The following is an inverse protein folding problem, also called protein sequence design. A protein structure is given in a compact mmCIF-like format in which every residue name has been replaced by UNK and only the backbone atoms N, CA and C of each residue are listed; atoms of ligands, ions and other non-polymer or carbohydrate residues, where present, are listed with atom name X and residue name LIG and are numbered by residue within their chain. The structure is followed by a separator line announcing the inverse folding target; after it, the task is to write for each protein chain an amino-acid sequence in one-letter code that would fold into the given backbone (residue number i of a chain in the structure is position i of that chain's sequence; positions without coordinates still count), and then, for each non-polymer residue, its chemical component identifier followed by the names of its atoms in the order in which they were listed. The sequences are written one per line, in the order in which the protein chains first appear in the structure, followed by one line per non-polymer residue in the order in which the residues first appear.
data_IF_358699731484
#
_entry.id   IF_358699731484
#
_cell.length_a   1.000
_cell.length_b   1.000
_cell.length_c   1.000
_cell.angle_alpha   90.00
_cell.angle_beta   90.00
_cell.angle_gamma   90.00
#
_symmetry.space_group_name_H-M   'P 1'
#
loop_
_entity.id
_entity.type
_entity.pdbx_description
1 polymer ?
#
# COMPACT_ATOMS: atom_id res chain seq x y z
N UNK A 1 -34.93 4.64 -36.43
CA UNK A 1 -33.65 5.52 -36.33
C UNK A 1 -33.75 6.09 -34.93
N UNK A 2 -34.73 6.21 -33.76
CA UNK A 2 -34.25 6.65 -32.45
C UNK A 2 -33.78 5.41 -32.00
N UNK A 3 -33.62 4.19 -31.89
CA UNK A 3 -32.75 2.95 -32.02
C UNK A 3 -31.47 2.75 -32.17
N UNK A 4 -31.39 3.54 -32.97
CA UNK A 4 -29.67 3.50 -33.30
C UNK A 4 -28.87 4.42 -32.47
N UNK A 5 -29.25 5.73 -32.10
CA UNK A 5 -29.14 7.11 -31.17
C UNK A 5 -28.62 6.37 -30.00
N UNK A 6 -29.55 5.76 -29.41
CA UNK A 6 -29.54 5.54 -27.85
C UNK A 6 -28.46 4.45 -28.01
N UNK A 7 -27.94 3.44 -28.86
CA UNK A 7 -26.94 2.22 -28.59
C UNK A 7 -25.66 3.33 -28.27
N UNK A 8 -25.61 4.35 -29.06
CA UNK A 8 -24.24 4.92 -29.49
C UNK A 8 -23.99 5.67 -28.42
N UNK A 9 -25.16 6.44 -27.56
CA UNK A 9 -24.88 7.07 -26.76
C UNK A 9 -24.33 6.20 -25.72
N UNK A 10 -24.92 5.33 -25.20
CA UNK A 10 -24.69 4.15 -23.70
C UNK A 10 -23.31 3.47 -24.74
N UNK A 11 -22.80 3.32 -25.77
CA UNK A 11 -21.31 2.94 -25.60
C UNK A 11 -20.26 4.01 -25.34
N UNK A 12 -21.07 5.49 -25.92
CA UNK A 12 -19.46 6.80 -25.58
C UNK A 12 -19.92 6.80 -23.76
N UNK A 13 -20.92 6.57 -23.12
CA UNK A 13 -20.65 6.70 -21.89
C UNK A 13 -19.94 5.89 -21.21
N UNK A 14 -20.03 4.60 -21.68
CA UNK A 14 -18.97 3.73 -20.92
C UNK A 14 -17.49 3.88 -21.66
N UNK A 15 -17.14 4.53 -22.70
CA UNK A 15 -15.75 5.00 -23.13
C UNK A 15 -15.26 5.83 -22.13
N UNK A 16 -16.02 6.29 -21.09
CA UNK A 16 -15.65 7.84 -19.95
C UNK A 16 -15.65 7.36 -18.64
N UNK A 17 -16.09 5.91 -18.37
CA UNK A 17 -15.50 5.64 -17.06
C UNK A 17 -14.32 4.65 -16.98
N UNK A 18 -13.21 5.22 -16.54
CA UNK A 18 -11.66 4.95 -16.11
C UNK A 18 -12.12 4.02 -14.79
N UNK A 19 -12.74 3.14 -14.80
CA UNK A 19 -12.92 2.29 -13.98
C UNK A 19 -12.31 0.89 -13.88
N UNK A 20 -11.36 1.13 -13.53
CA UNK A 20 -9.98 -0.26 -12.93
C UNK A 20 -10.79 -0.88 -12.06
N UNK A 21 -11.74 -1.41 -12.41
CA UNK A 21 -12.13 -3.06 -11.67
C UNK A 21 -11.38 -4.35 -11.28
N UNK A 22 -10.27 -4.04 -11.66
CA UNK A 22 -9.72 -5.36 -11.70
C UNK A 22 -10.01 -6.76 -10.78
N UNK A 23 -11.21 -7.21 -11.56
CA UNK A 23 -11.56 -8.49 -11.45
C UNK A 23 -10.68 -9.63 -11.66
N UNK A 24 -10.43 -10.61 -10.58
CA UNK A 24 -9.01 -11.44 -10.22
C UNK A 24 -9.13 -12.30 -9.24
N UNK A 25 -8.28 -13.01 -8.87
CA UNK A 25 -7.42 -13.91 -8.01
C UNK A 25 -5.85 -12.60 -7.62
N UNK A 26 -5.52 -12.70 -6.28
CA UNK A 26 -4.22 -11.70 -5.96
C UNK A 26 -3.22 -11.91 -6.83
N UNK A 27 -2.43 -11.35 -7.66
CA UNK A 27 -1.28 -11.85 -7.92
C UNK A 27 -0.73 -13.47 -7.65
N UNK A 28 -0.23 -13.71 -8.11
CA UNK A 28 0.99 -14.86 -7.01
C UNK A 28 2.59 -13.57 -6.87
N UNK A 29 2.84 -13.25 -5.63
CA UNK A 29 3.67 -12.31 -5.34
C UNK A 29 5.28 -13.73 -5.35
N UNK A 30 5.89 -13.12 -6.09
CA UNK A 30 7.40 -13.25 -6.10
C UNK A 30 8.31 -12.55 -4.59
N UNK A 31 8.53 -13.39 -4.01
CA UNK A 31 9.35 -12.86 -2.71
C UNK A 31 10.82 -12.25 -2.91
N UNK A 32 11.21 -11.29 -2.35
CA UNK A 32 12.66 -11.12 -2.41
C UNK A 32 13.54 -12.71 -1.49
N UNK A 33 14.56 -13.08 -1.97
CA UNK A 33 15.25 -14.34 -1.60
C UNK A 33 15.69 -13.97 -0.14
N UNK A 34 15.96 -12.99 0.51
CA UNK A 34 16.49 -12.87 2.04
C UNK A 34 15.87 -11.40 1.79
N UNK A 35 15.65 -11.04 3.39
CA UNK A 35 15.68 -9.74 3.85
C UNK A 35 16.17 -9.46 5.05
N UNK A 36 16.75 -8.15 5.36
CA UNK A 36 17.33 -7.72 6.15
C UNK A 36 15.98 -7.32 7.03
N UNK A 37 15.72 -7.38 8.42
CA UNK A 37 14.97 -6.91 8.85
C UNK A 37 15.60 -5.27 9.56
N UNK A 38 16.69 -5.31 10.35
CA UNK A 38 17.51 -4.46 10.77
C UNK A 38 17.72 -2.96 10.15
N UNK A 39 18.01 -3.65 8.75
CA UNK A 39 18.53 -2.56 7.81
C UNK A 39 16.92 -2.04 6.99
N UNK A 40 16.22 -2.41 6.90
CA UNK A 40 14.79 -2.09 6.57
C UNK A 40 14.25 -0.59 7.68
N UNK A 41 14.93 -0.71 8.78
CA UNK A 41 14.50 0.00 9.79
C UNK A 41 14.16 2.02 9.46
N UNK A 42 13.63 2.33 10.23
CA UNK A 42 14.20 3.98 10.16
C UNK A 42 12.41 4.99 9.48
N UNK A 43 12.81 6.19 8.98
CA UNK A 43 11.92 6.96 8.17
C UNK A 43 11.76 6.47 6.41
N UNK A 44 10.73 6.06 6.53
CA UNK A 44 9.82 5.97 5.01
C UNK A 44 9.51 6.83 4.02
N UNK A 45 9.49 7.51 3.21
CA UNK A 45 8.45 8.65 2.84
C UNK A 45 7.90 8.18 1.21
N UNK A 46 6.77 7.83 1.74
CA UNK A 46 5.67 7.76 0.11
C UNK A 46 6.23 8.67 -0.97
N UNK A 47 6.35 8.25 -2.26
CA UNK A 47 6.80 8.94 -3.31
C UNK A 47 5.90 8.79 -4.45
N UNK A 48 5.42 7.45 -4.48
CA UNK A 48 4.13 6.92 -5.27
C UNK A 48 2.93 6.24 -4.94
N UNK A 49 2.07 5.62 -5.13
CA UNK A 49 0.98 4.83 -5.13
C UNK A 49 0.31 5.18 -6.07
N UNK A 50 -0.40 3.27 -5.95
CA UNK A 50 -1.46 3.24 -6.81
C UNK A 50 -2.77 3.62 -6.32
N UNK A 51 -3.49 4.63 -7.35
CA UNK A 51 -4.52 5.24 -7.56
C UNK A 51 -5.73 4.65 -6.60
N UNK A 52 -6.12 4.35 -5.66
CA UNK A 52 -6.91 3.21 -4.66
C UNK A 52 -8.25 4.00 -4.08
N UNK A 53 -7.91 5.32 -4.04
CA UNK A 53 -8.81 6.08 -3.21
C UNK A 53 -8.63 6.45 -1.56
N UNK A 54 -8.31 5.50 -0.90
CA UNK A 54 -8.12 5.52 0.58
C UNK A 54 -7.17 6.45 0.71
N UNK A 55 -6.16 6.51 0.43
CA UNK A 55 -5.09 7.75 0.58
C UNK A 55 -5.67 8.83 0.22
N UNK A 56 -6.74 9.42 -0.78
CA UNK A 56 -6.85 10.56 -1.20
C UNK A 56 -6.70 11.61 -0.01
N UNK A 57 -6.65 12.55 -0.44
CA UNK A 57 -6.27 13.92 0.47
C UNK A 57 -4.97 13.97 1.34
N UNK A 58 -4.34 12.62 1.13
CA UNK A 58 -2.88 13.12 2.01
C UNK A 58 -1.59 13.42 1.32
N UNK A 59 -1.12 13.96 1.85
CA UNK A 59 0.39 14.86 0.97
C UNK A 59 1.40 14.51 2.65
N UNK A 60 2.45 14.32 1.81
CA UNK A 60 3.48 14.50 2.64
C UNK A 60 4.18 12.87 3.55
N UNK A 61 3.36 11.91 2.77
CA UNK A 61 3.25 10.88 3.45
C UNK A 61 4.47 9.86 4.40
N UNK A 62 4.90 9.71 5.66
CA UNK A 62 5.53 9.37 5.80
C UNK A 62 5.53 7.88 6.91
N UNK A 63 6.08 6.81 6.79
CA UNK A 63 6.20 5.45 8.02
C UNK A 63 7.38 5.73 8.25
N UNK A 64 7.30 5.76 9.80
CA UNK A 64 8.55 5.49 10.90
C UNK A 64 8.18 3.98 11.04
N UNK A 65 9.59 3.32 10.98
CA UNK A 65 9.40 1.67 11.44
C UNK A 65 10.32 1.77 12.41
N UNK A 66 10.19 0.90 13.95
CA UNK A 66 11.21 0.82 15.39
C UNK A 66 10.97 -0.46 15.04
N UNK A 67 12.66 -0.92 15.33
CA UNK A 67 12.49 -2.64 15.83
C UNK A 67 11.90 -2.17 17.56
N UNK A 68 11.33 -3.42 17.69
CA UNK A 68 10.69 -3.75 18.80
C UNK A 68 11.23 -5.19 19.21
N UNK A 69 11.28 -6.11 18.56
CA UNK A 69 12.15 -7.20 18.50
C UNK A 69 12.49 -8.28 16.87
N UNK A 70 13.22 -8.96 17.33
CA UNK A 70 13.89 -9.93 15.82
C UNK A 70 12.34 -10.19 15.29
N UNK A 71 10.94 -10.02 15.34
CA UNK A 71 10.05 -10.45 14.31
C UNK A 71 8.82 -9.65 14.41
N UNK A 72 8.95 -7.86 15.20
CA UNK A 72 8.46 -6.87 15.33
C UNK A 72 8.90 -5.52 15.34
N UNK A 73 8.37 -4.66 14.72
CA UNK A 73 8.68 -3.30 14.75
C UNK A 73 6.94 -2.94 14.48
N UNK A 74 7.26 -1.64 15.71
CA UNK A 74 5.99 -0.70 15.83
C UNK A 74 6.06 0.35 14.43
N UNK A 75 5.19 1.09 13.91
CA UNK A 75 4.83 1.60 12.50
C UNK A 75 4.37 3.01 13.25
N UNK A 76 4.91 4.08 12.68
CA UNK A 76 3.70 5.27 12.76
C UNK A 76 4.02 5.68 11.64
N UNK A 77 2.65 5.83 11.05
CA UNK A 77 2.54 6.92 9.92
C UNK A 77 2.03 8.27 10.31
N UNK A 78 2.76 9.51 8.99
CA UNK A 78 1.74 10.32 9.36
C UNK A 78 1.74 11.19 8.37
N UNK A 79 0.71 12.04 7.85
CA UNK A 79 0.29 12.84 6.63
C UNK A 79 -0.09 14.15 7.01
N UNK A 80 0.00 14.72 6.00
CA UNK A 80 -0.97 16.24 6.38
C UNK A 80 -1.94 16.12 5.33
N UNK A 81 -3.06 16.64 6.17
CA UNK A 81 -4.39 16.58 5.60
C UNK A 81 -4.76 18.20 4.70
N UNK A 82 -5.49 18.15 4.12
CA UNK A 82 -6.07 19.36 3.06
C UNK A 82 -6.45 20.64 4.31
N UNK A 83 -7.03 20.50 5.61
CA UNK A 83 -7.25 21.65 6.40
C UNK A 83 -6.08 22.08 7.52
N UNK A 84 -5.08 21.42 7.00
CA UNK A 84 -3.91 22.04 7.56
C UNK A 84 -3.23 21.15 8.95
N UNK A 85 -4.21 20.43 9.33
CA UNK A 85 -3.97 19.12 10.33
C UNK A 85 -2.77 17.74 9.91
N UNK A 86 -2.29 17.06 11.16
CA UNK A 86 -1.44 16.33 10.78
C UNK A 86 -2.43 15.01 11.45
N UNK A 87 -2.53 14.10 10.55
CA UNK A 87 -2.96 12.64 10.83
C UNK A 87 -2.01 12.02 11.11
N UNK A 88 -2.09 11.13 12.16
CA UNK A 88 -1.31 10.20 12.86
C UNK A 88 -2.11 8.87 13.01
N UNK A 89 -1.02 7.63 11.94
CA UNK A 89 -1.77 6.42 12.65
C UNK A 89 -0.53 5.74 13.62
N UNK A 90 -1.31 4.53 13.94
CA UNK A 90 0.13 3.95 14.67
C UNK A 90 -0.01 2.80 14.71
N UNK A 91 0.36 1.43 14.16
CA UNK A 91 0.38 0.43 13.91
C UNK A 91 1.90 -0.50 14.18
N UNK A 92 1.89 -1.87 14.58
CA UNK A 92 2.82 -2.42 14.11
C UNK A 92 2.85 -3.55 13.27
N UNK A 93 3.99 -4.47 13.11
CA UNK A 93 4.49 -5.18 12.56
C UNK A 93 4.74 -6.55 12.41
N UNK A 94 4.36 -8.07 11.94
CA UNK A 94 4.86 -8.93 12.57
C UNK A 94 5.59 -9.74 11.24
N UNK A 95 7.31 -10.33 11.17
CA UNK A 95 7.08 -11.09 10.20
C UNK A 95 6.68 -12.32 9.96
N UNK A 96 6.75 -13.11 8.67
CA UNK A 96 6.15 -14.03 8.75
C UNK A 96 7.20 -15.30 8.35
N UNK A 97 7.51 -16.33 7.91
CA UNK A 97 8.56 -17.37 7.09
C UNK A 97 8.59 -16.89 5.83
N UNK A 98 7.88 -16.20 5.16
CA UNK A 98 8.37 -15.36 3.86
C UNK A 98 8.79 -14.55 3.97
N UNK A 99 10.65 -14.33 3.53
CA UNK A 99 11.22 -13.20 3.35
C UNK A 99 10.31 -11.88 2.89
N UNK A 100 10.63 -10.56 3.42
CA UNK A 100 10.17 -9.24 2.98
C UNK A 100 8.55 -9.30 3.20
N UNK A 101 7.98 -10.67 3.99
CA UNK A 101 6.10 -10.37 3.77
C UNK A 101 6.03 -10.36 5.34
N UNK A 102 5.23 -9.22 5.61
CA UNK A 102 4.65 -8.95 7.21
C UNK A 102 3.22 -8.76 7.33
N UNK A 103 2.54 -9.19 8.51
CA UNK A 103 1.50 -9.17 8.52
C UNK A 103 1.34 -7.66 9.50
N UNK A 104 0.52 -6.39 8.99
CA UNK A 104 1.08 -5.49 9.55
C UNK A 104 -0.55 -4.97 9.96
N UNK A 105 -0.65 -4.20 11.17
CA UNK A 105 -2.23 -3.95 11.99
C UNK A 105 -1.93 -2.57 12.65
N UNK A 106 -3.23 -1.91 12.19
CA UNK A 106 -3.69 -0.41 12.58
C UNK A 106 -4.85 -0.57 13.64
N UNK A 107 -5.04 -0.09 14.50
CA UNK A 107 -6.02 0.18 15.42
C UNK A 107 -7.22 0.61 14.74
N UNK A 108 -8.49 -0.48 14.94
CA UNK A 108 -9.75 -0.21 14.31
C UNK A 108 -10.02 -0.90 13.00
N UNK A 109 -8.53 -1.32 12.23
CA UNK A 109 -8.41 -2.26 10.91
C UNK A 109 -8.70 -3.46 11.19
N UNK A 110 -9.03 -4.31 10.03
CA UNK A 110 -8.56 -5.76 9.71
C UNK A 110 -6.92 -5.85 9.55
N UNK A 111 -6.16 -6.56 9.82
CA UNK A 111 -4.71 -6.68 9.85
C UNK A 111 -4.41 -7.18 8.06
N UNK A 112 -3.34 -6.63 7.14
CA UNK A 112 -3.26 -6.58 5.84
C UNK A 112 -1.41 -7.19 5.49
N UNK A 113 -1.80 -8.13 4.64
CA UNK A 113 -0.51 -8.52 4.09
C UNK A 113 0.54 -7.51 3.54
N UNK A 114 1.86 -7.12 4.32
CA UNK A 114 2.61 -6.21 3.07
C UNK A 114 3.33 -6.98 3.33
N UNK A 115 3.60 -6.99 1.57
CA UNK A 115 4.76 -7.10 1.35
C UNK A 115 5.87 -6.30 0.41
N UNK A 116 7.12 -6.33 0.68
CA UNK A 116 8.46 -6.02 -0.02
C UNK A 116 8.66 -6.80 -1.31
N UNK A 117 8.43 -5.84 -2.10
CA UNK A 117 8.28 -6.36 -3.60
C UNK A 117 10.00 -6.39 -4.03
N UNK A 118 11.11 -5.36 -3.96
CA UNK A 118 12.51 -5.01 -4.18
C UNK A 118 12.52 -3.91 -2.94
N UNK A 119 13.46 -4.11 -2.38
CA UNK A 119 14.70 -2.58 -2.11
C UNK A 119 16.01 -2.74 -1.88
N UNK A 120 16.46 -1.45 -1.66
CA UNK A 120 18.01 -1.52 -1.45
C UNK A 120 18.31 -1.37 0.02
N UNK A 121 17.03 -0.85 0.71
CA UNK A 121 17.48 -0.45 2.19
C UNK A 121 17.85 0.71 2.12
N UNK A 122 18.15 1.83 1.47
CA UNK A 122 18.72 3.10 1.57
C UNK A 122 17.91 3.95 0.93
N UNK A 123 17.53 3.72 -0.22
CA UNK A 123 16.93 4.67 -1.36
C UNK A 123 15.51 4.22 -1.50
N UNK A 124 15.54 2.82 -1.54
CA UNK A 124 13.48 2.73 -2.16
C UNK A 124 13.17 1.75 -1.42
N UNK A 125 11.68 1.68 -1.47
CA UNK A 125 11.45 -0.35 -0.94
C UNK A 125 9.98 0.03 -2.09
N UNK A 126 9.61 -1.16 -3.10
CA UNK A 126 8.54 -1.46 -3.63
C UNK A 126 7.70 -2.04 -2.79
N UNK A 127 6.45 -1.57 -2.62
CA UNK A 127 5.74 -2.62 -1.45
C UNK A 127 4.39 -2.68 -2.49
N UNK A 128 3.54 -4.16 -2.10
CA UNK A 128 2.35 -4.22 -2.44
C UNK A 128 1.62 -5.11 -1.20
N UNK A 129 0.47 -4.49 -1.30
CA UNK A 129 -0.73 -5.51 -0.58
C UNK A 129 -1.80 -5.54 -1.25
N UNK A 130 -2.24 -7.14 -1.24
CA UNK A 130 -3.80 -7.44 -2.09
C UNK A 130 -4.21 -8.01 -0.56
N UNK A 131 -5.56 -7.32 -0.67
CA UNK A 131 -6.39 -8.69 -0.20
C UNK A 131 -7.89 -9.29 -1.50
N UNK A 132 -8.28 -10.46 -0.83
CA UNK A 132 -9.23 -11.04 -1.71
C UNK A 132 -10.49 -10.81 -0.74
N UNK A 133 -11.52 -10.28 -1.63
CA UNK A 133 -13.01 -10.41 -0.68
C UNK A 133 -13.57 -11.52 -1.28
N UNK A 134 -14.68 -11.88 -0.72
CA UNK A 134 -15.25 -13.40 -0.57
C UNK A 134 -15.81 -13.28 -2.14
N UNK A 135 -16.00 -12.11 -2.83
CA UNK A 135 -16.81 -12.10 -3.95
C UNK A 135 -15.42 -11.47 -5.54
N UNK A 136 -13.99 -11.93 -5.08
CA UNK A 136 -13.42 -11.84 -5.69
C UNK A 136 -12.39 -10.42 -6.32
N UNK A 137 -13.15 -9.54 -5.55
CA UNK A 137 -12.71 -8.10 -6.06
C UNK A 137 -11.61 -7.89 -4.90
N UNK A 138 -10.49 -7.50 -6.21
CA UNK A 138 -9.10 -6.94 -5.54
C UNK A 138 -9.33 -5.42 -4.59
N UNK A 139 -8.36 -5.12 -3.70
CA UNK A 139 -8.44 -4.22 -2.96
C UNK A 139 -7.02 -4.41 -3.24
N UNK A 140 -6.22 -3.92 -3.97
CA UNK A 140 -4.92 -4.23 -3.94
C UNK A 140 -4.18 -2.49 -3.99
N UNK A 141 -3.07 -2.51 -2.98
CA UNK A 141 -2.48 -1.19 -2.83
C UNK A 141 -1.10 -1.54 -3.01
N UNK A 142 -0.26 -0.68 -3.73
CA UNK A 142 0.90 -0.29 -4.27
C UNK A 142 1.29 1.12 -3.61
N UNK A 143 2.72 1.11 -2.88
CA UNK A 143 3.74 2.46 -3.05
C UNK A 143 4.73 1.81 -2.99
N UNK A 144 5.44 2.97 -3.44
CA UNK A 144 6.91 3.05 -4.05
C UNK A 144 7.60 4.17 -2.99
N UNK A 145 8.14 3.50 -1.23
CA UNK A 145 8.66 4.07 -0.16
C UNK A 145 10.16 4.94 -1.33
N UNK A 146 10.22 5.72 -0.70
CA UNK A 146 11.62 6.46 -1.05
C UNK A 146 12.51 6.84 -0.07
N UNK A 147 13.72 7.07 0.18
CA UNK A 147 14.93 7.37 0.71
C UNK A 147 14.24 6.94 2.67
N UNK A 148 15.68 5.82 3.16
CA UNK A 148 15.14 5.26 4.78
C UNK A 148 16.06 6.55 5.12
N UNK A 149 15.52 7.38 6.08
CA UNK A 149 16.37 7.99 7.02
C UNK A 149 16.43 6.94 8.53
N UNK A 150 17.66 6.66 8.57
CA UNK A 150 17.57 5.95 10.18
C UNK A 150 17.38 7.50 11.01
N UNK A 151 16.25 6.92 11.83
CA UNK A 151 15.86 7.53 13.16
C UNK A 151 16.83 7.08 14.45
N UNK A 152 18.02 7.38 14.56
CA UNK A 152 18.53 6.50 15.87
C UNK A 152 18.25 7.26 16.84
#
# INVERSE_FOLDING_TARGET
MVKMFSAVLLLAVAGLTNAYLDQGNCPSIKHVDEFDLPSYMGRWFETHRYPDGIEKGRACVTADYVLVNDTRFSIRNSANLHDGSIELLHGNAVTTDTPGRFIVGFQGEPPIVYNVLATDYATYSSVYSCAEDHQKQHFGVSYVEGYALNIG
#
